data_IF_334497250025
#
_entry.id   IF_334497250025
#
_cell.length_a   1.000
_cell.length_b   1.000
_cell.length_c   1.000
_cell.angle_alpha   90.00
_cell.angle_beta   90.00
_cell.angle_gamma   90.00
#
_symmetry.space_group_name_H-M   'P 1'
#
loop_
_entity.id
_entity.type
_entity.pdbx_description
1 polymer ?
#
# COMPACT_ATOMS: atom_id res chain seq x y z
N UNK A 1 -17.37 -19.55 -22.24
CA UNK A 1 -18.62 -18.33 -21.57
C UNK A 1 -18.00 -18.09 -20.22
N UNK A 2 -17.53 -17.00 -19.73
CA UNK A 2 -17.17 -16.11 -18.83
C UNK A 2 -18.23 -15.73 -18.10
N UNK A 3 -19.07 -16.00 -16.98
CA UNK A 3 -19.86 -15.23 -16.83
C UNK A 3 -19.33 -14.54 -15.72
N UNK A 4 -19.51 -13.08 -16.64
CA UNK A 4 -19.24 -11.74 -15.26
C UNK A 4 -20.16 -11.95 -14.43
N UNK A 5 -19.65 -12.07 -13.07
CA UNK A 5 -20.43 -11.84 -11.92
C UNK A 5 -20.56 -10.50 -11.56
N UNK A 6 -21.32 -9.99 -12.13
CA UNK A 6 -22.20 -8.24 -12.07
C UNK A 6 -22.17 -8.66 -10.46
N UNK A 7 -21.38 -8.07 -9.51
CA UNK A 7 -21.86 -7.77 -8.00
C UNK A 7 -22.83 -6.61 -8.00
N UNK A 8 -24.08 -6.79 -7.13
CA UNK A 8 -25.23 -6.11 -7.09
C UNK A 8 -24.57 -4.42 -6.07
N UNK A 9 -25.18 -3.54 -7.10
CA UNK A 9 -24.89 -1.81 -7.08
C UNK A 9 -24.41 -1.39 -5.78
N UNK A 10 -25.89 -1.72 -4.69
CA UNK A 10 -25.96 -1.80 -3.19
C UNK A 10 -24.84 -2.51 -2.51
N UNK A 11 -23.76 -3.18 -2.84
CA UNK A 11 -23.07 -3.85 -2.09
C UNK A 11 -21.50 -2.69 -1.83
N UNK A 12 -21.62 -1.64 -2.35
CA UNK A 12 -19.95 -0.63 -3.38
C UNK A 12 -19.65 0.02 -1.88
N UNK A 13 -20.20 0.58 -0.79
CA UNK A 13 -19.50 1.07 0.06
C UNK A 13 -19.16 0.95 1.42
N UNK A 14 -19.48 -0.51 2.00
CA UNK A 14 -19.09 -1.37 2.50
C UNK A 14 -17.64 -1.81 2.42
N UNK A 15 -17.74 -2.66 0.69
CA UNK A 15 -16.37 -3.54 0.58
C UNK A 15 -15.45 -1.91 0.26
N UNK A 16 -15.62 -0.86 0.12
CA UNK A 16 -15.13 0.33 -0.61
C UNK A 16 -14.07 0.99 1.02
N UNK A 17 -15.26 0.52 1.93
CA UNK A 17 -14.62 0.99 3.40
C UNK A 17 -13.43 -0.34 3.81
N UNK A 18 -13.90 -1.35 3.90
CA UNK A 18 -12.90 -2.55 4.31
C UNK A 18 -11.73 -2.44 3.40
N UNK A 19 -11.78 -2.02 2.23
CA UNK A 19 -10.78 -1.47 1.24
C UNK A 19 -9.84 -0.49 1.80
N UNK A 20 -10.27 0.58 2.66
CA UNK A 20 -10.12 1.62 3.27
C UNK A 20 -9.33 1.51 4.35
N UNK A 21 -9.58 0.71 4.92
CA UNK A 21 -9.31 0.00 6.50
C UNK A 21 -8.64 -1.04 6.17
N UNK A 22 -8.26 -1.97 4.42
CA UNK A 22 -7.30 -2.65 4.76
C UNK A 22 -6.11 -2.61 4.31
N UNK A 23 -5.83 -1.25 3.60
CA UNK A 23 -4.89 -0.27 3.19
C UNK A 23 -4.83 0.80 4.76
N UNK A 24 -5.42 0.64 5.63
CA UNK A 24 -5.16 1.65 6.97
C UNK A 24 -3.96 0.53 7.73
N UNK A 25 -4.43 -0.92 7.53
CA UNK A 25 -3.24 -1.74 8.58
C UNK A 25 -2.19 -1.90 7.97
N UNK A 26 -2.48 -1.94 6.15
CA UNK A 26 -1.15 -2.51 5.77
C UNK A 26 -0.03 -0.76 5.82
N UNK A 27 -0.30 0.02 5.68
CA UNK A 27 -0.06 1.09 5.97
C UNK A 27 0.36 1.61 7.38
N UNK A 28 0.12 0.56 8.51
CA UNK A 28 0.58 0.93 10.10
C UNK A 28 1.92 0.16 9.60
N UNK A 29 1.45 -1.20 8.67
CA UNK A 29 3.62 -2.07 8.55
C UNK A 29 4.25 -1.02 7.71
N UNK A 30 3.68 -0.55 6.89
CA UNK A 30 4.49 0.60 5.65
C UNK A 30 5.24 1.42 6.65
N UNK A 31 4.70 2.00 7.43
CA UNK A 31 5.46 3.06 8.13
C UNK A 31 6.33 2.53 9.38
N UNK A 32 6.57 1.34 10.08
CA UNK A 32 7.21 0.57 10.52
C UNK A 32 8.64 0.11 10.07
N UNK A 33 8.22 -0.11 8.59
CA UNK A 33 9.09 -0.71 7.66
C UNK A 33 9.95 0.37 7.58
N UNK A 34 9.21 1.70 6.55
CA UNK A 34 10.05 2.87 6.71
C UNK A 34 10.63 3.36 7.65
N UNK A 35 9.75 3.60 8.96
CA UNK A 35 10.75 3.77 9.94
C UNK A 35 11.98 2.79 10.88
N UNK A 36 12.29 1.78 10.63
CA UNK A 36 13.13 0.42 10.65
C UNK A 36 14.75 1.33 9.38
N UNK A 37 14.01 1.49 8.44
CA UNK A 37 15.15 1.41 7.34
C UNK A 37 15.65 2.64 7.79
N UNK A 38 14.62 4.26 7.83
CA UNK A 38 15.21 5.39 8.39
C UNK A 38 16.16 5.28 9.86
N UNK A 39 15.66 4.73 10.74
CA UNK A 39 16.69 4.18 12.09
C UNK A 39 18.23 3.90 11.67
N UNK A 40 18.11 2.93 10.90
CA UNK A 40 19.32 2.15 10.15
C UNK A 40 20.24 2.95 9.45
N UNK A 41 20.04 4.25 9.05
CA UNK A 41 20.37 5.26 8.22
C UNK A 41 20.68 4.82 7.00
N UNK A 42 19.82 3.70 6.29
CA UNK A 42 19.95 3.46 4.91
C UNK A 42 19.10 4.74 4.03
N UNK A 43 20.60 5.72 3.85
CA UNK A 43 19.94 6.33 2.39
C UNK A 43 20.12 5.35 1.16
N UNK A 44 19.25 4.52 1.17
CA UNK A 44 19.15 3.79 -0.29
C UNK A 44 19.73 4.55 -1.43
N UNK A 45 21.12 4.75 -2.01
CA UNK A 45 21.81 5.64 -3.25
C UNK A 45 21.08 5.06 -4.07
N UNK A 46 20.68 3.93 -4.06
CA UNK A 46 19.95 2.98 -5.16
C UNK A 46 18.80 1.82 -4.77
N UNK A 47 17.74 1.92 -5.69
CA UNK A 47 16.58 0.91 -5.42
C UNK A 47 16.82 -0.41 -5.26
N UNK A 48 18.11 -1.07 -5.92
CA UNK A 48 18.44 -2.27 -5.91
C UNK A 48 18.45 -2.44 -4.32
N UNK A 49 19.57 -1.66 -3.39
CA UNK A 49 19.86 -0.84 -2.05
C UNK A 49 18.57 -1.06 -1.20
N UNK A 50 17.53 -0.78 -1.44
CA UNK A 50 16.07 -0.68 -0.73
C UNK A 50 15.59 -1.83 -1.33
N UNK A 51 15.45 -2.15 -2.05
CA UNK A 51 15.12 -3.26 -2.31
C UNK A 51 15.55 -4.92 -1.56
N UNK A 52 16.90 -4.86 -1.81
CA UNK A 52 17.43 -5.74 -0.85
C UNK A 52 17.09 -5.49 0.76
N UNK A 53 17.11 -4.18 1.37
CA UNK A 53 17.13 -3.91 2.74
C UNK A 53 15.27 -4.51 3.25
N UNK A 54 14.88 -4.11 2.54
CA UNK A 54 13.38 -4.00 3.25
C UNK A 54 13.24 -5.52 2.71
N UNK A 55 13.63 -6.86 2.09
CA UNK A 55 13.20 -8.16 1.85
C UNK A 55 13.78 -8.47 3.44
N UNK A 56 15.43 -8.19 3.79
CA UNK A 56 15.56 -8.19 5.06
C UNK A 56 14.24 -8.28 6.07
N UNK A 57 14.26 -7.20 6.38
CA UNK A 57 13.56 -6.59 6.81
C UNK A 57 12.11 -7.17 7.56
N UNK A 58 11.00 -7.28 6.16
CA UNK A 58 9.84 -8.17 5.87
C UNK A 58 10.17 -9.74 6.44
N UNK A 59 11.51 -10.52 6.12
CA UNK A 59 11.65 -11.59 6.86
C UNK A 59 12.19 -11.80 8.28
N UNK A 60 12.36 -10.67 9.01
CA UNK A 60 13.31 -10.32 10.22
C UNK A 60 14.51 -10.95 10.40
N UNK A 61 15.11 -10.78 9.06
CA UNK A 61 16.71 -10.85 9.38
C UNK A 61 17.20 -11.68 7.89
N UNK A 62 18.09 -11.46 8.14
CA UNK A 62 19.29 -11.79 6.56
C UNK A 62 19.30 -13.50 6.87
N UNK A 63 19.36 -14.16 8.06
CA UNK A 63 19.42 -15.46 8.22
C UNK A 63 17.98 -15.82 7.64
N UNK A 64 17.06 -15.50 8.28
CA UNK A 64 15.47 -15.73 8.28
C UNK A 64 14.76 -15.40 6.99
N UNK A 65 15.85 -14.58 5.96
CA UNK A 65 15.32 -14.23 4.61
C UNK A 65 16.23 -16.05 3.62
N UNK A 66 17.26 -16.03 3.88
CA UNK A 66 18.15 -16.79 3.11
C UNK A 66 17.40 -18.16 3.47
N UNK A 67 16.95 -18.84 4.68
CA UNK A 67 16.13 -20.07 5.24
C UNK A 67 15.32 -20.22 4.47
N UNK A 68 14.26 -19.27 4.67
CA UNK A 68 12.58 -19.32 3.88
C UNK A 68 13.15 -19.08 2.08
N UNK A 69 14.32 -18.57 1.27
CA UNK A 69 14.19 -18.39 0.23
C UNK A 69 14.56 -19.96 -0.06
N UNK A 70 15.88 -20.14 0.54
CA UNK A 70 16.63 -21.71 0.52
C UNK A 70 15.36 -22.74 0.39
N UNK A 71 14.37 -22.76 1.49
CA UNK A 71 13.31 -23.52 1.58
C UNK A 71 12.07 -23.72 0.45
N UNK A 72 11.81 -22.25 0.18
CA UNK A 72 11.28 -22.44 -1.17
C UNK A 72 11.57 -22.34 -2.49
N UNK A 73 13.39 -22.55 -2.59
CA UNK A 73 13.85 -23.04 -3.67
C UNK A 73 13.58 -24.64 -3.77
N UNK A 74 13.84 -25.37 -2.70
CA UNK A 74 13.64 -26.67 -2.34
C UNK A 74 12.45 -27.13 -2.61
N UNK A 75 11.28 -26.70 -2.08
CA UNK A 75 9.92 -26.94 -2.49
C UNK A 75 9.24 -26.72 -4.28
N UNK A 76 9.88 -25.60 -4.66
CA UNK A 76 10.06 -25.31 -5.83
C UNK A 76 10.61 -27.25 -6.92
N UNK A 77 11.68 -26.76 -6.72
CA UNK A 77 12.32 -28.15 -7.03
C UNK A 77 11.45 -29.39 -7.06
N UNK A 78 11.47 -29.49 -5.81
CA UNK A 78 10.22 -30.88 -5.32
C UNK A 78 9.11 -30.80 -5.88
N UNK A 79 8.29 -29.88 -6.69
CA UNK A 79 7.28 -29.95 -7.26
C UNK A 79 7.49 -29.61 -9.17
N UNK A 80 8.62 -29.76 -9.99
CA UNK A 80 8.95 -30.00 -10.44
C UNK A 80 9.29 -28.11 -11.13
N UNK A 81 8.93 -27.27 -10.65
CA UNK A 81 8.83 -26.36 -11.40
C UNK A 81 10.49 -25.75 -11.31
N UNK A 82 11.20 -25.20 -12.72
CA UNK A 82 12.14 -24.45 -12.68
C UNK A 82 12.82 -23.18 -11.75
N UNK A 83 13.40 -23.31 -10.74
CA UNK A 83 13.84 -21.92 -10.04
C UNK A 83 14.20 -21.00 -10.80
N UNK A 84 13.56 -20.61 -11.19
CA UNK A 84 14.04 -18.96 -12.28
C UNK A 84 13.41 -18.05 -12.31
N UNK A 85 12.99 -18.09 -11.33
CA UNK A 85 12.19 -16.67 -10.74
C UNK A 85 12.82 -16.03 -9.42
N UNK A 86 13.42 -15.22 -10.00
CA UNK A 86 14.38 -14.30 -9.54
C UNK A 86 13.86 -13.37 -8.33
N UNK A 87 12.61 -13.55 -7.90
CA UNK A 87 11.44 -12.98 -6.73
C UNK A 87 11.72 -13.92 -6.05
N UNK A 88 12.40 -14.25 -5.51
CA UNK A 88 12.78 -14.95 -4.36
C UNK A 88 11.99 -13.92 -3.33
N UNK A 89 10.88 -14.63 -2.64
CA UNK A 89 10.21 -14.32 -1.46
C UNK A 89 9.66 -12.40 -1.55
N UNK A 90 9.54 -11.49 -2.91
CA UNK A 90 9.09 -10.61 -2.86
C UNK A 90 7.70 -10.11 -2.16
N UNK A 91 6.71 -9.50 -1.71
CA UNK A 91 5.67 -8.86 -2.06
C UNK A 91 5.27 -8.87 -3.44
N UNK A 92 3.85 -8.98 -3.86
CA UNK A 92 2.87 -9.10 -5.19
C UNK A 92 3.18 -7.31 -5.23
N UNK A 93 3.53 -7.07 -6.86
CA UNK A 93 3.96 -5.79 -7.41
C UNK A 93 5.11 -4.90 -6.32
N UNK A 94 5.87 -5.88 -6.22
CA UNK A 94 7.32 -4.93 -5.21
C UNK A 94 7.45 -4.06 -5.77
N UNK A 95 7.98 -3.47 -6.91
CA UNK A 95 8.54 -2.67 -7.46
C UNK A 95 7.34 -1.25 -7.28
N UNK A 96 6.74 -1.85 -7.40
CA UNK A 96 5.72 -0.39 -6.54
C UNK A 96 5.41 -0.35 -5.06
N UNK A 97 6.15 -1.50 -4.11
CA UNK A 97 6.21 -1.55 -2.79
C UNK A 97 7.62 -0.57 -2.59
N UNK A 98 8.46 -1.00 -3.04
CA UNK A 98 10.07 -0.28 -3.27
C UNK A 98 9.63 1.13 -3.23
N UNK A 99 8.77 1.69 -4.74
CA UNK A 99 8.86 3.17 -4.40
C UNK A 99 7.76 3.86 -3.26
N UNK A 100 6.54 3.19 -3.12
CA UNK A 100 5.50 3.52 -2.04
C UNK A 100 6.81 3.45 -0.67
N UNK A 101 7.70 2.77 -0.18
CA UNK A 101 8.43 2.75 0.85
C UNK A 101 9.30 4.29 0.51
N UNK A 102 9.96 4.23 -1.20
CA UNK A 102 10.62 5.98 -1.19
C UNK A 102 10.05 6.88 -0.65
N UNK A 103 8.92 7.06 -1.27
CA UNK A 103 7.93 8.39 -1.07
C UNK A 103 7.57 8.15 -0.05
N UNK A 104 7.36 7.21 1.14
CA UNK A 104 7.12 7.17 2.61
C UNK A 104 8.57 7.62 3.19
N UNK A 105 9.48 7.34 2.78
CA UNK A 105 10.94 8.05 3.56
C UNK A 105 11.26 9.47 3.22
N UNK A 106 10.63 10.01 1.96
CA UNK A 106 11.19 11.14 1.40
C UNK A 106 9.82 12.07 2.47
N UNK A 107 8.94 11.70 2.73
CA UNK A 107 7.99 12.21 3.67
C UNK A 107 7.82 11.72 5.03
N UNK A 108 8.49 11.31 6.05
CA UNK A 108 8.32 10.09 7.04
C UNK A 108 6.80 10.69 7.58
N UNK A 109 7.09 11.56 8.26
CA UNK A 109 6.09 12.56 8.95
C UNK A 109 4.83 12.41 8.28
N UNK A 110 4.39 12.73 7.06
CA UNK A 110 2.98 12.04 6.56
C UNK A 110 3.17 10.69 6.05
N UNK A 111 4.05 9.47 6.09
CA UNK A 111 3.99 8.48 6.64
C UNK A 111 2.94 7.86 7.34
N UNK A 112 3.45 8.58 8.65
CA UNK A 112 2.71 7.67 10.21
C UNK A 112 2.01 8.39 9.99
N UNK A 113 1.23 9.91 8.92
CA UNK A 113 -0.14 10.48 9.55
C UNK A 113 -1.30 9.63 8.54
N UNK A 114 -0.84 8.55 7.66
CA UNK A 114 -1.66 8.01 6.43
C UNK A 114 -2.20 7.02 7.30
N UNK A 115 -2.17 6.30 8.01
CA UNK A 115 -2.91 5.01 8.64
C UNK A 115 -3.58 5.72 9.23
N UNK A 116 -4.09 6.61 10.09
CA UNK A 116 -5.46 7.40 10.56
C UNK A 116 -6.09 8.34 9.53
N UNK A 117 -5.37 8.87 8.61
CA UNK A 117 -6.26 9.22 7.42
C UNK A 117 -7.15 8.37 6.85
N UNK A 118 -6.42 6.91 6.23
CA UNK A 118 -7.12 5.63 5.81
C UNK A 118 -8.33 5.13 6.48
N UNK A 119 -8.29 5.16 8.08
CA UNK A 119 -8.86 4.85 8.97
C UNK A 119 -10.20 5.97 9.08
N UNK A 120 -9.94 7.04 9.38
CA UNK A 120 -10.85 8.15 9.13
C UNK A 120 -11.74 7.89 7.99
N UNK A 121 -10.91 7.94 6.67
CA UNK A 121 -11.53 7.62 5.52
C UNK A 121 -12.36 6.41 5.27
N UNK A 122 -11.91 5.38 5.85
CA UNK A 122 -13.08 4.34 5.75
C UNK A 122 -14.11 4.69 6.87
N UNK A 123 -14.06 5.17 7.84
CA UNK A 123 -15.58 5.46 8.54
C UNK A 123 -16.03 6.45 7.92
N UNK A 124 -16.09 7.47 6.75
CA UNK A 124 -16.28 8.36 6.58
C UNK A 124 -17.23 7.76 5.41
N UNK A 125 -16.45 6.75 4.44
CA UNK A 125 -17.19 5.94 3.27
C UNK A 125 -18.11 5.16 3.75
N UNK A 126 -18.33 4.46 5.21
CA UNK A 126 -18.99 3.12 5.97
C UNK A 126 -20.18 4.14 6.78
N UNK A 127 -19.95 5.72 6.62
CA UNK A 127 -20.94 6.14 6.92
C UNK A 127 -21.81 6.94 6.00
N UNK A 128 -21.91 6.76 4.52
CA UNK A 128 -21.85 7.54 3.81
C UNK A 128 -21.92 9.34 3.73
N UNK A 129 -20.84 9.40 4.54
CA UNK A 129 -20.39 10.73 4.70
C UNK A 129 -19.23 11.15 3.23
N UNK A 130 -18.82 12.73 3.10
CA UNK A 130 -17.85 13.08 2.39
C UNK A 130 -16.57 12.45 3.15
N UNK A 131 -15.79 12.32 1.90
CA UNK A 131 -14.37 11.84 2.61
C UNK A 131 -13.47 12.79 3.37
N UNK A 132 -13.45 12.50 4.58
CA UNK A 132 -11.91 13.19 4.86
C UNK A 132 -12.22 14.71 5.55
N UNK A 133 -13.86 15.12 5.64
CA UNK A 133 -14.58 16.71 5.97
C UNK A 133 -13.32 17.73 6.52
N UNK A 134 -12.83 17.02 7.77
CA UNK A 134 -11.90 17.73 8.22
C UNK A 134 -10.43 18.35 7.76
N UNK A 135 -10.17 17.45 6.90
CA UNK A 135 -8.93 17.54 6.61
C UNK A 135 -8.29 19.08 5.61
N UNK A 136 -7.77 20.19 6.22
CA UNK A 136 -6.69 21.01 5.56
C UNK A 136 -5.69 21.08 4.32
N UNK A 137 -5.69 22.48 3.81
CA UNK A 137 -4.55 22.21 2.60
C UNK A 137 -3.08 21.61 2.73
N UNK A 138 -2.32 21.73 4.27
CA UNK A 138 -1.38 21.06 5.12
C UNK A 138 -1.31 19.38 4.86
N UNK A 139 -2.23 18.64 4.59
CA UNK A 139 -2.18 17.60 3.97
C UNK A 139 -2.29 17.38 2.86
N UNK A 140 -1.99 17.83 2.02
CA UNK A 140 -2.12 17.43 0.83
C UNK A 140 -1.04 16.35 0.53
N UNK A 141 0.15 16.33 0.78
CA UNK A 141 0.87 15.03 1.05
C UNK A 141 0.64 13.36 1.18
N UNK A 142 0.26 13.97 2.94
CA UNK A 142 -0.49 12.83 3.40
C UNK A 142 -1.47 12.00 2.62
N UNK A 143 -2.66 13.32 2.03
CA UNK A 143 -3.39 12.37 1.11
C UNK A 143 -3.19 11.87 -0.03
N UNK A 144 -2.02 12.43 -0.80
CA UNK A 144 -1.22 11.53 -2.16
C UNK A 144 -0.44 10.15 -2.28
N UNK A 145 -0.10 10.69 -0.36
CA UNK A 145 0.79 9.17 0.12
C UNK A 145 -0.08 8.15 -0.23
N UNK A 146 -1.73 8.65 1.00
CA UNK A 146 -2.91 7.63 1.57
C UNK A 146 -3.07 7.36 0.09
N UNK A 147 -3.28 7.65 -1.38
CA UNK A 147 -4.16 7.42 -2.57
C UNK A 147 -2.99 6.45 -2.78
N UNK A 148 -2.14 6.61 -3.38
CA UNK A 148 -0.97 5.62 -3.31
C UNK A 148 -0.79 4.25 -2.28
N UNK A 149 -1.45 4.33 -1.42
CA UNK A 149 -0.85 3.00 -0.74
C UNK A 149 -2.23 2.52 -0.93
N UNK A 150 -3.03 3.18 -1.16
CA UNK A 150 -4.71 2.38 -1.39
C UNK A 150 -4.43 1.75 -3.07
N UNK A 151 -4.11 2.69 -4.01
CA UNK A 151 -3.66 2.24 -5.35
C UNK A 151 -2.48 0.51 -5.10
N UNK A 152 -1.61 0.76 -4.33
CA UNK A 152 -0.94 -0.63 -4.38
C UNK A 152 -1.71 -1.79 -3.96
N UNK A 153 -2.86 -1.35 -2.32
CA UNK A 153 -3.16 -2.57 -2.03
C UNK A 153 -4.18 -3.08 -3.07
N UNK A 154 -4.96 -2.04 -3.95
CA UNK A 154 -5.99 -2.99 -5.03
C UNK A 154 -5.10 -3.29 -6.18
N UNK A 155 -4.45 -2.87 -6.31
CA UNK A 155 -3.09 -4.02 -7.51
C UNK A 155 -3.05 -5.15 -6.66
N UNK A 156 -1.82 -5.42 -5.79
CA UNK A 156 -1.52 -6.82 -4.99
C UNK A 156 -2.25 -7.44 -4.82
N UNK A 157 -3.82 -7.27 -4.09
CA UNK A 157 -4.39 -8.19 -3.89
C UNK A 157 -5.77 -8.46 -5.29
N UNK A 158 -5.13 -8.08 -6.15
CA UNK A 158 -5.39 -8.20 -7.59
C UNK A 158 -7.57 -7.98 -7.68
N UNK A 159 -7.85 -6.51 -7.09
CA UNK A 159 -9.23 -6.16 -6.94
C UNK A 159 -9.55 -5.84 -7.96
N UNK A 160 -11.06 -5.30 -8.43
CA UNK A 160 -11.24 -5.20 -10.00
C UNK A 160 -11.06 -3.37 -9.80
N UNK A 161 -10.95 -3.07 -11.36
CA UNK A 161 -10.18 -1.44 -11.81
C UNK A 161 -11.36 -0.80 -11.26
N UNK A 162 -12.33 -0.75 -11.00
CA UNK A 162 -13.40 0.19 -10.92
C UNK A 162 -13.74 0.19 -9.18
N UNK A 163 -12.99 -0.35 -8.39
CA UNK A 163 -12.38 -0.48 -7.31
C UNK A 163 -11.57 1.10 -6.37
N UNK A 164 -10.66 0.71 -7.93
CA UNK A 164 -9.15 1.18 -8.09
C UNK A 164 -9.95 2.99 -8.33
N UNK A 165 -10.56 3.17 -9.14
CA UNK A 165 -11.52 4.29 -9.66
C UNK A 165 -12.41 5.28 -8.72
N UNK A 166 -13.00 3.81 -8.06
CA UNK A 166 -14.02 4.49 -7.22
C UNK A 166 -13.15 5.20 -6.00
N UNK A 167 -12.05 4.41 -5.07
CA UNK A 167 -11.30 5.05 -4.73
C UNK A 167 -10.57 6.38 -4.68
N UNK A 168 -9.41 6.35 -6.15
CA UNK A 168 -8.74 7.64 -6.81
C UNK A 168 -10.05 8.93 -6.87
N UNK A 169 -11.34 8.79 -6.94
CA UNK A 169 -12.10 9.44 -7.60
C UNK A 169 -12.46 10.68 -6.12
N UNK A 170 -12.35 10.00 -5.05
CA UNK A 170 -12.65 10.25 -4.12
C UNK A 170 -11.74 10.69 -3.51
N UNK A 171 -10.49 10.79 -3.58
CA UNK A 171 -9.34 11.22 -2.82
C UNK A 171 -9.39 12.23 -3.55
N UNK A 172 -9.03 12.32 -5.05
CA UNK A 172 -9.09 13.71 -5.98
C UNK A 172 -10.31 14.79 -6.01
N UNK A 173 -11.41 13.95 -5.48
CA UNK A 173 -12.17 15.41 -5.07
C UNK A 173 -12.02 16.17 -3.91
N UNK A 174 -11.29 15.03 -3.13
CA UNK A 174 -10.93 15.66 -1.75
C UNK A 174 -9.39 16.20 -1.85
N UNK A 175 -8.57 16.22 -2.08
CA UNK A 175 -7.38 17.38 -2.89
C UNK A 175 -7.85 18.34 -3.25
N UNK A 176 -8.72 18.03 -4.59
CA UNK A 176 -9.12 19.20 -4.79
C UNK A 176 -9.75 20.68 -3.96
N UNK A 177 -10.81 20.32 -3.49
CA UNK A 177 -11.50 20.52 -2.18
C UNK A 177 -10.77 21.70 -1.09
N UNK A 178 -9.58 20.53 -0.67
CA UNK A 178 -8.74 21.04 -0.13
C UNK A 178 -8.04 22.79 -0.48
N UNK A 179 -7.50 22.28 -1.96
CA UNK A 179 -6.72 23.60 -2.43
C UNK A 179 -7.49 24.66 -2.56
N UNK A 180 -8.92 24.35 -3.12
CA UNK A 180 -9.77 25.58 -3.28
C UNK A 180 -10.48 25.89 -2.17
N UNK A 181 -10.58 26.07 -0.74
CA UNK A 181 -11.22 26.12 0.29
C UNK A 181 -9.68 27.01 1.02
N UNK A 182 -8.85 27.60 0.52
CA UNK A 182 -7.98 28.35 0.87
C UNK A 182 -7.92 29.98 0.26
N UNK A 183 -8.65 30.04 -0.02
CA UNK A 183 -9.02 31.22 -0.95
C UNK A 183 -10.53 31.91 -0.30
#
# INVERSE_FOLDING_TARGET
>A
MSQKVSLPADTNQEHMALVLNLAAVFSIGLAACSGTVFQRQLHPQSELELSDGLKVIIWGGKEQYRFCSDLRAQLLEAKGHPTKDSDNLSLPQWSRFVQLTRKSLENPKAAFQVPHLLQLASIDVCCDREVLPHVNRQAEQPLMLAMAVVDYVIRATGMPEEVRKTAENRFVKRISKAVHASE
#
